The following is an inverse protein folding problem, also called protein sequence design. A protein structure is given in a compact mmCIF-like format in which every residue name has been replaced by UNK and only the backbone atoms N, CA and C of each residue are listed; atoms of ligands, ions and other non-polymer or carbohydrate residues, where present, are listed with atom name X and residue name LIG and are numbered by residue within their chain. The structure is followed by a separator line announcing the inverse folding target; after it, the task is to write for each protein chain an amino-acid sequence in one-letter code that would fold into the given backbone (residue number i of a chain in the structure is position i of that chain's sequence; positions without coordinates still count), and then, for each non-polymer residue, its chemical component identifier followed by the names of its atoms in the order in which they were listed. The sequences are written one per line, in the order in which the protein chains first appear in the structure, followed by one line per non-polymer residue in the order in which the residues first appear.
data_IF_896754284998
#
_entry.id   IF_896754284998
#
_cell.length_a   1.000
_cell.length_b   1.000
_cell.length_c   1.000
_cell.angle_alpha   90.00
_cell.angle_beta   90.00
_cell.angle_gamma   90.00
#
_symmetry.space_group_name_H-M   'P 1'
#
loop_
_entity.id
_entity.type
_entity.pdbx_description
1 polymer ?
#
# COMPACT_ATOMS: atom_id res chain seq x y z
N UNK A 1 3.41 -28.44 19.59
CA UNK A 1 3.57 -27.31 19.06
C UNK A 1 3.01 -26.21 20.28
N UNK A 2 2.98 -27.17 21.52
CA UNK A 2 2.27 -26.56 22.92
C UNK A 2 2.82 -24.84 23.69
N UNK A 3 3.73 -24.79 23.43
CA UNK A 3 4.51 -23.76 24.00
C UNK A 3 4.61 -22.52 23.59
N UNK A 4 3.73 -22.28 22.71
CA UNK A 4 3.62 -21.22 22.16
C UNK A 4 2.92 -20.04 22.86
N UNK A 5 2.01 -20.39 23.88
CA UNK A 5 1.18 -19.56 24.51
C UNK A 5 0.98 -19.53 25.88
N UNK A 6 2.09 -20.08 27.12
CA UNK A 6 2.23 -19.36 28.39
C UNK A 6 2.90 -18.63 28.87
N UNK A 7 3.80 -18.37 27.98
CA UNK A 7 5.18 -17.07 28.28
C UNK A 7 4.81 -15.77 27.60
N UNK A 8 3.81 -15.19 26.92
CA UNK A 8 3.93 -13.92 26.37
C UNK A 8 3.40 -13.19 26.82
N UNK A 9 2.65 -13.21 27.89
CA UNK A 9 2.24 -11.67 28.52
C UNK A 9 3.37 -11.60 30.12
N UNK A 10 4.49 -12.59 30.13
CA UNK A 10 5.43 -11.96 31.13
C UNK A 10 7.08 -12.32 31.10
N UNK A 11 7.30 -12.28 29.83
CA UNK A 11 8.94 -12.11 29.31
C UNK A 11 9.48 -11.43 30.15
N UNK A 12 8.39 -9.93 30.24
CA UNK A 12 9.78 -9.14 30.66
C UNK A 12 10.34 -8.79 31.46
N UNK A 13 10.88 -9.91 32.15
CA UNK A 13 11.63 -10.06 33.24
C UNK A 13 13.07 -10.63 33.41
N UNK A 14 14.09 -10.99 32.59
CA UNK A 14 14.62 -11.79 32.75
C UNK A 14 15.83 -12.24 31.62
N UNK A 15 16.23 -11.45 30.77
CA UNK A 15 17.05 -12.04 29.57
C UNK A 15 17.57 -10.32 28.59
N UNK A 16 18.34 -9.64 30.19
CA UNK A 16 19.19 -8.63 29.49
C UNK A 16 20.80 -8.83 30.65
N UNK A 17 21.26 -9.96 29.85
CA UNK A 17 22.86 -10.16 30.11
C UNK A 17 23.57 -10.17 29.09
N UNK A 18 24.54 -9.71 28.86
CA UNK A 18 25.46 -9.06 27.79
C UNK A 18 25.68 -9.11 26.46
N UNK A 19 25.77 -8.08 26.69
CA UNK A 19 26.98 -7.35 25.68
C UNK A 19 26.66 -5.64 24.91
N UNK A 20 27.62 -5.08 25.04
CA UNK A 20 28.06 -3.67 24.08
C UNK A 20 27.80 -2.24 24.91
N UNK A 21 28.83 -1.62 25.40
CA UNK A 21 28.80 -0.12 25.97
C UNK A 21 28.17 0.41 24.84
N UNK A 22 26.99 1.02 25.17
CA UNK A 22 26.02 1.76 25.05
C UNK A 22 24.36 2.27 25.65
N UNK A 23 24.31 1.59 26.42
CA UNK A 23 23.28 0.76 27.27
C UNK A 23 22.88 0.75 28.76
N UNK A 24 24.11 1.19 29.20
CA UNK A 24 24.81 1.31 30.96
C UNK A 24 23.50 1.77 31.42
N UNK A 25 23.20 3.15 31.29
CA UNK A 25 21.58 3.98 31.80
C UNK A 25 20.21 3.80 31.66
N UNK A 26 20.57 2.76 30.39
CA UNK A 26 18.76 2.29 29.97
C UNK A 26 18.74 1.12 30.92
N UNK A 27 19.44 0.27 30.51
CA UNK A 27 19.55 -1.48 31.34
C UNK A 27 20.03 -0.87 32.38
N UNK A 28 20.05 -0.12 33.55
CA UNK A 28 20.45 0.38 34.88
C UNK A 28 18.60 0.64 34.82
N UNK A 29 18.24 1.77 34.30
CA UNK A 29 16.61 2.50 34.53
C UNK A 29 15.92 1.27 34.29
N UNK A 30 15.88 0.23 33.07
CA UNK A 30 15.15 -0.57 33.16
C UNK A 30 15.34 -2.30 33.93
N UNK A 31 16.41 -1.87 35.11
CA UNK A 31 16.57 -3.08 35.86
C UNK A 31 15.63 -2.27 37.20
N UNK A 32 15.66 -0.72 37.83
CA UNK A 32 15.16 -0.50 38.42
C UNK A 32 13.51 -0.67 38.43
N UNK A 33 13.09 -0.38 37.47
CA UNK A 33 11.44 -0.90 36.98
C UNK A 33 11.30 -1.96 36.97
N UNK A 34 12.24 -3.42 36.10
CA UNK A 34 11.71 -4.10 36.63
C UNK A 34 11.77 -5.35 38.26
N UNK A 35 12.94 -4.41 38.89
CA UNK A 35 12.79 -4.76 40.95
C UNK A 35 11.59 -4.04 41.37
N UNK A 36 10.99 -2.97 40.88
CA UNK A 36 10.03 -2.34 41.29
C UNK A 36 9.00 -3.05 41.35
N UNK A 37 8.47 -3.41 40.23
CA UNK A 37 7.64 -4.62 39.24
C UNK A 37 7.79 -5.52 40.00
N UNK A 38 8.81 -6.09 40.69
CA UNK A 38 8.80 -7.48 41.31
C UNK A 38 8.95 -7.25 42.52
N UNK A 39 9.01 -5.81 42.51
CA UNK A 39 8.39 -5.90 44.55
C UNK A 39 7.14 -5.92 44.87
N UNK A 40 6.55 -4.92 43.90
CA UNK A 40 4.90 -5.00 43.60
C UNK A 40 4.32 -6.21 43.05
N UNK A 41 4.80 -7.50 42.97
CA UNK A 41 4.22 -8.60 42.96
C UNK A 41 3.31 -9.05 44.33
N UNK A 42 2.35 -10.09 43.68
CA UNK A 42 1.77 -10.76 45.11
C UNK A 42 2.87 -12.12 45.78
N UNK A 43 3.12 -12.57 46.33
CA UNK A 43 3.50 -14.13 46.47
C UNK A 43 3.32 -15.21 45.00
N UNK A 44 1.68 -15.15 45.15
CA UNK A 44 1.41 -15.90 43.77
C UNK A 44 1.47 -15.74 42.55
N UNK A 45 2.01 -14.59 42.25
CA UNK A 45 2.43 -13.73 41.09
C UNK A 45 4.05 -14.18 40.72
N UNK A 46 4.73 -13.83 41.80
CA UNK A 46 5.58 -14.48 41.83
C UNK A 46 6.18 -15.60 41.78
N UNK A 47 5.46 -16.48 42.25
CA UNK A 47 5.58 -17.85 42.17
C UNK A 47 5.02 -18.62 40.63
N UNK A 48 4.16 -18.06 40.25
CA UNK A 48 3.66 -18.22 38.82
C UNK A 48 4.87 -17.78 37.48
N UNK A 49 5.78 -16.93 37.95
CA UNK A 49 7.24 -15.99 37.01
C UNK A 49 7.82 -17.31 37.62
N UNK A 50 7.98 -17.46 38.38
CA UNK A 50 9.36 -18.81 38.93
C UNK A 50 8.96 -20.13 37.79
N UNK A 51 7.67 -20.57 38.19
CA UNK A 51 7.67 -21.78 37.34
C UNK A 51 7.50 -21.60 35.73
N UNK A 52 6.91 -20.49 35.27
CA UNK A 52 7.55 -20.11 34.16
C UNK A 52 8.56 -20.00 33.18
N UNK A 53 9.59 -19.34 33.91
CA UNK A 53 10.81 -19.54 34.30
C UNK A 53 12.10 -20.73 34.09
N UNK A 54 11.35 -21.53 34.96
CA UNK A 54 12.00 -22.99 34.74
C UNK A 54 11.14 -23.60 33.93
N UNK A 55 10.16 -23.91 33.18
CA UNK A 55 9.93 -23.86 31.75
C UNK A 55 10.41 -23.80 30.57
N UNK A 56 10.75 -22.42 30.65
CA UNK A 56 11.57 -21.66 29.43
C UNK A 56 13.27 -22.07 29.65
N UNK A 57 14.01 -22.57 31.27
CA UNK A 57 14.72 -22.92 31.50
C UNK A 57 15.42 -24.57 30.24
N UNK A 58 14.20 -25.44 30.80
CA UNK A 58 14.06 -26.87 30.61
C UNK A 58 13.72 -26.61 28.89
N UNK A 59 13.72 -25.78 28.08
CA UNK A 59 14.09 -25.38 26.43
C UNK A 59 15.14 -25.81 25.71
N UNK A 60 15.01 -26.11 24.94
CA UNK A 60 15.99 -26.35 23.84
C UNK A 60 16.53 -24.75 23.84
N UNK A 61 18.09 -24.63 23.47
CA UNK A 61 18.67 -23.40 22.79
C UNK A 61 17.49 -22.69 21.85
N UNK A 62 18.00 -23.35 20.66
CA UNK A 62 16.81 -22.75 19.82
C UNK A 62 15.42 -22.38 20.05
N UNK A 63 14.81 -23.31 20.30
CA UNK A 63 13.52 -22.49 21.58
C UNK A 63 13.55 -21.32 22.01
N UNK A 64 14.91 -21.41 22.91
CA UNK A 64 14.71 -20.12 23.97
C UNK A 64 14.89 -18.65 23.09
N UNK A 65 15.66 -18.96 21.82
CA UNK A 65 16.23 -18.04 21.00
C UNK A 65 15.11 -17.63 20.41
N UNK A 66 14.18 -18.78 20.29
CA UNK A 66 13.17 -18.01 19.39
C UNK A 66 12.06 -17.41 19.69
N UNK A 67 11.89 -17.59 21.06
CA UNK A 67 10.92 -16.68 22.04
C UNK A 67 11.16 -15.50 22.59
N UNK A 68 13.01 -15.54 22.44
CA UNK A 68 13.77 -14.25 22.57
C UNK A 68 12.98 -13.21 21.67
N UNK A 69 13.72 -13.85 20.14
CA UNK A 69 13.36 -12.92 19.24
C UNK A 69 11.69 -12.30 19.09
N UNK A 70 10.70 -13.37 19.26
CA UNK A 70 9.68 -12.74 19.53
C UNK A 70 9.28 -11.78 20.27
N UNK A 71 9.32 -11.88 21.30
CA UNK A 71 9.95 -10.97 22.56
C UNK A 71 9.96 -9.24 22.24
N UNK A 72 11.38 -9.49 21.93
CA UNK A 72 11.87 -8.08 21.03
C UNK A 72 10.67 -7.67 19.85
N UNK A 73 10.26 -8.62 19.20
CA UNK A 73 8.85 -7.96 18.09
C UNK A 73 7.94 -8.00 19.02
N UNK A 74 7.61 -8.39 19.64
CA UNK A 74 6.15 -8.10 20.57
C UNK A 74 6.69 -6.28 21.56
N UNK A 75 7.80 -6.15 21.74
CA UNK A 75 7.79 -5.28 22.46
C UNK A 75 8.15 -4.13 21.86
N UNK A 76 8.38 -3.73 20.40
CA UNK A 76 8.57 -3.05 19.35
C UNK A 76 7.01 -2.43 19.06
N UNK A 77 6.22 -3.03 19.34
CA UNK A 77 4.59 -2.78 19.31
C UNK A 77 3.99 -1.73 19.67
N UNK A 78 3.23 -0.81 19.67
CA UNK A 78 2.63 0.22 20.25
C UNK A 78 1.38 -0.18 21.12
N UNK A 79 0.89 0.53 22.15
CA UNK A 79 -0.39 0.26 23.18
C UNK A 79 -1.60 -0.18 22.23
N UNK A 80 -2.08 0.00 21.18
CA UNK A 80 -2.77 -0.42 20.16
C UNK A 80 -3.14 -1.59 19.27
N UNK A 81 -1.94 -1.71 18.91
CA UNK A 81 -1.11 -3.21 18.74
C UNK A 81 -1.19 -4.53 19.22
N UNK A 82 -0.42 -3.75 21.17
CA UNK A 82 -0.34 -5.00 22.00
C UNK A 82 -2.36 -5.18 22.64
N UNK A 83 -2.63 -4.55 22.14
CA UNK A 83 -4.20 -4.70 22.83
C UNK A 83 -4.92 -5.40 21.83
N UNK A 84 -4.88 -5.39 20.85
CA UNK A 84 -5.65 -6.00 19.49
C UNK A 84 -4.82 -7.49 19.76
N UNK A 85 -3.79 -7.75 19.53
CA UNK A 85 -2.80 -9.11 20.10
C UNK A 85 -3.33 -9.57 21.41
N UNK A 86 -3.64 -9.04 22.87
CA UNK A 86 -4.26 -9.49 23.94
C UNK A 86 -5.53 -9.91 23.57
N UNK A 87 -6.43 -9.48 22.92
CA UNK A 87 -7.73 -9.71 22.36
C UNK A 87 -7.86 -10.86 21.26
N UNK A 88 -6.91 -10.68 20.74
CA UNK A 88 -7.09 -12.03 19.69
C UNK A 88 -6.75 -13.85 20.47
N UNK A 89 -5.32 -13.16 21.48
CA UNK A 89 -5.39 -14.72 22.14
C UNK A 89 -6.39 -15.10 23.01
N UNK A 90 -7.07 -14.17 24.07
CA UNK A 90 -8.03 -14.73 24.67
C UNK A 90 -9.23 -15.19 23.74
N UNK A 91 -9.68 -14.07 22.67
CA UNK A 91 -10.51 -15.26 21.72
C UNK A 91 -9.95 -16.90 21.93
N UNK A 92 -8.75 -16.60 21.32
CA UNK A 92 -7.76 -17.97 21.19
C UNK A 92 -8.13 -19.11 22.42
N UNK A 93 -7.85 -18.66 23.38
CA UNK A 93 -7.92 -19.40 24.37
C UNK A 93 -9.24 -19.50 25.11
N UNK A 94 -10.51 -19.14 24.65
CA UNK A 94 -11.63 -19.45 24.51
C UNK A 94 -11.95 -20.20 23.81
N UNK A 95 -11.77 -20.38 22.42
CA UNK A 95 -11.99 -21.49 21.07
C UNK A 95 -11.58 -22.78 22.06
N UNK A 96 -12.56 -23.95 21.66
CA UNK A 96 -12.93 -25.17 21.82
C UNK A 96 -11.24 -26.17 21.00
N UNK A 97 -11.24 -27.15 21.26
CA UNK A 97 -10.12 -27.84 20.28
C UNK A 97 -10.30 -27.93 18.59
N UNK A 98 -11.56 -27.96 18.59
CA UNK A 98 -11.93 -28.35 16.93
C UNK A 98 -11.51 -26.85 16.15
N UNK A 99 -12.01 -25.83 17.24
CA UNK A 99 -12.24 -24.16 16.67
C UNK A 99 -10.32 -23.99 16.45
N UNK A 100 -9.79 -24.38 17.25
CA UNK A 100 -8.16 -24.09 17.25
C UNK A 100 -7.90 -25.02 15.83
N UNK A 101 -7.89 -26.03 15.86
CA UNK A 101 -7.34 -27.25 14.91
C UNK A 101 -8.04 -26.32 13.73
N UNK A 102 -9.11 -26.01 13.50
CA UNK A 102 -9.67 -25.27 12.35
C UNK A 102 -8.50 -24.31 11.74
N UNK A 103 -8.56 -23.58 12.74
CA UNK A 103 -7.88 -22.56 12.74
C UNK A 103 -6.50 -22.40 12.52
N UNK A 104 -5.84 -23.73 12.78
CA UNK A 104 -4.48 -23.59 12.70
C UNK A 104 -4.31 -24.00 11.07
N UNK A 105 -5.57 -24.93 10.79
CA UNK A 105 -5.33 -25.81 9.93
C UNK A 105 -5.31 -24.61 8.30
N UNK A 106 -6.16 -23.79 8.72
CA UNK A 106 -6.56 -22.54 7.39
C UNK A 106 -5.58 -22.09 7.47
N UNK A 107 -4.63 -21.68 8.79
CA UNK A 107 -3.19 -20.71 8.78
C UNK A 107 -2.16 -21.51 8.04
N UNK A 108 -2.31 -22.98 7.89
CA UNK A 108 -1.31 -23.24 7.71
C UNK A 108 -1.62 -23.83 6.04
N UNK A 109 -2.70 -23.51 5.06
CA UNK A 109 -3.04 -23.61 3.86
C UNK A 109 -2.71 -21.74 3.57
N UNK A 110 -2.63 -21.12 4.37
CA UNK A 110 -2.32 -19.50 4.02
C UNK A 110 -0.97 -19.48 3.48
N UNK A 111 -0.44 -19.69 4.84
CA UNK A 111 1.36 -19.94 4.62
C UNK A 111 1.81 -20.74 3.55
N UNK A 112 1.26 -22.10 3.08
CA UNK A 112 1.61 -22.61 1.99
C UNK A 112 1.22 -21.56 0.39
N UNK A 113 0.11 -20.69 0.07
CA UNK A 113 -0.09 -20.36 -0.80
C UNK A 113 1.12 -19.58 -1.24
N UNK A 114 1.30 -18.94 -2.77
CA UNK A 114 1.85 -18.30 -3.19
C UNK A 114 1.59 -16.97 -2.73
N UNK A 115 2.81 -15.79 -2.93
CA UNK A 115 2.81 -14.97 -2.22
C UNK A 115 1.89 -13.87 -3.18
N UNK A 116 1.53 -13.92 -4.30
CA UNK A 116 0.48 -13.18 -5.52
C UNK A 116 -1.14 -13.48 -4.67
N UNK A 117 -1.30 -14.56 -4.43
CA UNK A 117 -2.63 -15.22 -3.87
C UNK A 117 -2.86 -14.85 -2.40
N UNK A 118 -2.11 -14.66 -1.84
CA UNK A 118 -2.03 -14.20 -0.27
C UNK A 118 -2.12 -12.75 -0.26
N UNK A 119 -1.53 -11.95 -1.24
CA UNK A 119 -1.24 -10.69 -1.21
C UNK A 119 -2.85 -10.18 -1.38
N UNK A 120 -3.60 -10.77 -2.38
CA UNK A 120 -4.92 -10.85 -3.34
C UNK A 120 -6.03 -10.95 -1.53
N UNK A 121 -5.52 -12.17 -1.12
CA UNK A 121 -6.37 -12.07 -0.12
C UNK A 121 -6.65 -11.26 0.80
N UNK A 122 -5.41 -10.78 1.31
CA UNK A 122 -5.11 -10.01 2.38
C UNK A 122 -5.54 -8.20 1.84
N UNK A 123 -5.53 -8.11 0.62
CA UNK A 123 -6.40 -6.80 -0.25
C UNK A 123 -7.80 -7.07 -0.22
N UNK A 124 -8.37 -7.95 -0.34
CA UNK A 124 -9.60 -8.61 -0.26
C UNK A 124 -10.23 -8.07 1.15
N UNK A 125 -9.57 -8.62 2.44
CA UNK A 125 -9.72 -8.38 3.55
C UNK A 125 -10.10 -7.17 4.16
N UNK A 126 -8.71 -6.02 3.83
CA UNK A 126 -8.50 -4.84 4.08
C UNK A 126 -9.62 -4.57 3.82
N UNK A 127 -10.32 -4.37 2.17
CA UNK A 127 -11.40 -3.89 1.73
C UNK A 127 -12.83 -4.08 2.31
N UNK A 128 -13.29 -5.59 2.69
CA UNK A 128 -14.18 -6.18 3.41
C UNK A 128 -14.41 -4.96 4.87
N UNK A 129 -12.91 -5.09 5.87
CA UNK A 129 -13.06 -4.26 6.54
C UNK A 129 -13.56 -2.92 6.93
N UNK A 130 -12.99 -2.67 5.62
CA UNK A 130 -13.68 -0.95 5.53
C UNK A 130 -15.28 -0.79 5.17
N UNK A 131 -15.47 -1.49 4.22
CA UNK A 131 -17.28 -1.52 4.39
C UNK A 131 -18.41 -1.12 4.99
N UNK A 132 -19.16 -0.80 4.55
CA UNK A 132 -20.13 -0.37 5.51
C UNK A 132 -21.29 -1.62 5.62
N UNK A 133 -21.88 -1.86 7.13
CA UNK A 133 -22.78 -2.75 7.49
C UNK A 133 -23.68 -3.04 6.31
N UNK A 134 -24.06 -2.35 5.24
CA UNK A 134 -24.99 -1.86 4.53
C UNK A 134 -24.87 -2.82 3.27
N UNK A 135 -23.45 -2.12 2.75
CA UNK A 135 -22.41 -2.68 2.08
C UNK A 135 -22.55 -4.06 2.24
N UNK A 136 -21.71 -4.55 2.97
CA UNK A 136 -21.66 -5.95 3.91
C UNK A 136 -23.07 -6.81 3.35
N UNK A 137 -24.16 -6.36 3.54
CA UNK A 137 -25.71 -7.32 3.46
C UNK A 137 -25.39 -7.32 2.51
N UNK A 138 -25.47 -6.52 1.53
CA UNK A 138 -25.67 -6.56 -0.14
C UNK A 138 -25.16 -7.49 -0.54
N UNK A 139 -23.54 -7.49 -0.30
CA UNK A 139 -22.79 -8.36 -0.79
C UNK A 139 -22.99 -10.20 -0.67
N UNK A 140 -23.40 -9.82 1.02
CA UNK A 140 -23.88 -11.62 1.22
C UNK A 140 -25.01 -11.93 0.66
N UNK A 141 -26.09 -11.07 0.68
CA UNK A 141 -27.17 -11.39 -0.46
C UNK A 141 -27.19 -11.93 -1.99
N UNK A 142 -25.89 -11.05 -2.74
CA UNK A 142 -25.39 -10.94 -3.57
C UNK A 142 -24.51 -12.46 -3.93
N UNK A 143 -24.11 -12.74 -2.71
CA UNK A 143 -23.30 -14.62 -3.05
C UNK A 143 -24.39 -15.75 -2.90
N UNK A 144 -25.61 -15.40 -1.43
CA UNK A 144 -26.48 -16.57 -1.56
C UNK A 144 -27.26 -16.53 -3.05
N UNK A 145 -27.68 -15.49 -3.25
CA UNK A 145 -28.59 -16.08 -4.91
C UNK A 145 -27.41 -16.83 -5.73
N UNK A 146 -26.10 -15.91 -5.91
CA UNK A 146 -24.91 -16.64 -6.89
C UNK A 146 -24.87 -18.23 -6.30
N UNK A 147 -24.63 -18.55 -5.07
CA UNK A 147 -24.58 -19.87 -4.87
C UNK A 147 -25.83 -20.76 -5.48
N UNK A 148 -27.39 -19.95 -5.22
CA UNK A 148 -28.72 -20.67 -5.07
C UNK A 148 -28.86 -20.82 -6.82
N UNK A 149 -28.09 -19.95 -7.64
CA UNK A 149 -27.90 -20.55 -9.36
C UNK A 149 -27.56 -21.61 -9.89
N UNK A 150 -28.22 -22.55 -10.65
CA UNK A 150 -27.30 -22.99 -11.71
C UNK A 150 -26.29 -22.92 -12.43
N UNK A 151 -25.53 -24.10 -12.63
CA UNK A 151 -24.17 -23.81 -13.57
C UNK A 151 -24.11 -22.76 -14.36
N UNK A 152 -25.47 -23.40 -15.40
CA UNK A 152 -25.75 -22.42 -16.14
C UNK A 152 -26.15 -20.97 -16.65
N UNK A 153 -27.17 -20.95 -15.82
CA UNK A 153 -27.56 -19.12 -15.01
C UNK A 153 -26.43 -18.69 -14.98
N UNK A 154 -25.43 -19.42 -14.01
CA UNK A 154 -23.97 -18.04 -13.50
C UNK A 154 -23.28 -18.55 -14.54
N UNK A 155 -22.89 -19.10 -15.90
CA UNK A 155 -22.46 -18.93 -17.00
C UNK A 155 -23.13 -17.45 -17.69
N UNK A 156 -24.81 -17.83 -18.13
CA UNK A 156 -25.56 -16.70 -18.83
C UNK A 156 -25.13 -15.30 -17.84
N UNK A 157 -25.31 -15.39 -16.43
CA UNK A 157 -24.82 -14.11 -16.11
C UNK A 157 -23.83 -13.58 -16.31
N UNK A 158 -22.74 -14.02 -16.23
CA UNK A 158 -21.22 -14.11 -16.31
C UNK A 158 -20.84 -13.68 -17.65
N UNK A 159 -21.41 -13.88 -19.12
CA UNK A 159 -21.41 -13.71 -20.32
C UNK A 159 -22.34 -12.26 -20.63
N UNK A 160 -23.67 -11.95 -19.59
CA UNK A 160 -24.46 -10.68 -19.83
C UNK A 160 -23.21 -9.22 -19.37
N UNK A 161 -22.63 -9.80 -18.00
CA UNK A 161 -21.73 -8.93 -17.49
C UNK A 161 -20.85 -8.73 -18.36
N UNK A 162 -19.88 -9.56 -19.35
CA UNK A 162 -18.61 -9.52 -19.54
C UNK A 162 -19.25 -8.55 -21.51
N UNK A 163 -20.54 -9.06 -21.59
CA UNK A 163 -20.85 -7.79 -23.01
C UNK A 163 -21.23 -6.88 -22.59
N UNK A 164 -21.66 -6.63 -21.42
CA UNK A 164 -22.29 -5.32 -20.62
C UNK A 164 -20.49 -4.47 -20.19
N UNK A 165 -19.56 -5.18 -20.02
CA UNK A 165 -17.97 -4.23 -20.03
C UNK A 165 -17.67 -3.92 -21.42
N UNK A 166 -17.88 -4.89 -22.03
CA UNK A 166 -17.03 -4.65 -23.51
C UNK A 166 -17.82 -3.63 -24.06
N UNK A 167 -19.48 -3.25 -23.89
CA UNK A 167 -20.15 -2.35 -24.44
C UNK A 167 -19.71 -1.05 -23.96
N UNK A 168 -19.47 -1.05 -22.61
CA UNK A 168 -18.80 0.29 -21.69
C UNK A 168 -17.19 0.54 -22.43
N UNK A 169 -16.63 -0.48 -22.57
CA UNK A 169 -15.14 -0.16 -22.93
C UNK A 169 -15.27 0.58 -24.42
N UNK A 170 -16.34 -0.15 -25.30
CA UNK A 170 -16.52 0.62 -26.64
C UNK A 170 -16.61 2.10 -26.85
N UNK A 171 -17.74 2.19 -26.02
CA UNK A 171 -18.26 3.41 -25.99
C UNK A 171 -17.30 4.55 -25.46
N UNK A 172 -16.62 4.15 -24.19
CA UNK A 172 -15.00 4.86 -24.01
C UNK A 172 -14.68 5.14 -25.05
N UNK A 173 -13.92 3.80 -25.70
CA UNK A 173 -13.12 4.13 -26.77
C UNK A 173 -13.13 5.04 -27.89
N UNK A 174 -15.05 5.13 -28.57
CA UNK A 174 -15.46 5.88 -29.27
C UNK A 174 -15.26 7.27 -28.37
N UNK A 175 -15.74 7.73 -27.44
CA UNK A 175 -15.70 9.00 -27.25
C UNK A 175 -14.08 9.68 -27.26
N UNK A 176 -13.15 8.87 -26.68
CA UNK A 176 -11.79 8.99 -26.81
C UNK A 176 -11.32 9.13 -28.14
N UNK A 177 -11.28 8.48 -29.33
CA UNK A 177 -11.16 8.48 -30.98
C UNK A 177 -12.03 9.97 -31.35
N UNK A 178 -13.33 10.33 -30.74
CA UNK A 178 -13.95 11.54 -31.29
C UNK A 178 -12.98 12.97 -30.82
N UNK A 179 -12.66 12.57 -29.59
CA UNK A 179 -11.94 13.80 -28.83
C UNK A 179 -10.76 13.90 -29.79
N UNK A 180 -9.43 12.49 -30.14
CA UNK A 180 -8.61 12.29 -30.64
C UNK A 180 -8.52 13.31 -32.02
N UNK A 181 -9.68 12.59 -33.11
CA UNK A 181 -10.14 13.72 -34.49
C UNK A 181 -10.26 15.19 -34.08
N UNK A 182 -10.66 15.22 -33.09
CA UNK A 182 -11.28 16.58 -32.93
C UNK A 182 -9.65 17.62 -32.45
N UNK A 183 -8.92 16.95 -31.90
CA UNK A 183 -7.80 17.64 -30.85
C UNK A 183 -6.75 17.43 -32.26
N UNK A 184 -7.01 16.63 -33.36
CA UNK A 184 -6.23 16.59 -34.45
C UNK A 184 -6.09 17.40 -35.78
N UNK A 185 -7.24 17.77 -35.67
CA UNK A 185 -8.04 18.77 -36.63
C UNK A 185 -8.01 20.43 -36.13
N UNK A 186 -7.79 20.82 -34.71
CA UNK A 186 -7.44 21.90 -34.06
C UNK A 186 -6.12 22.11 -34.40
N UNK A 187 -4.98 20.77 -34.31
CA UNK A 187 -3.92 21.03 -34.03
C UNK A 187 -3.26 21.46 -35.51
N UNK A 188 -4.17 20.87 -36.86
CA UNK A 188 -3.88 21.14 -37.97
C UNK A 188 -3.97 22.05 -38.70
N UNK A 189 -5.18 23.07 -38.01
CA UNK A 189 -5.74 24.73 -38.03
C UNK A 189 -4.43 25.11 -37.74
N UNK A 190 -4.38 25.39 -36.13
CA UNK A 190 -3.17 25.74 -35.85
C UNK A 190 -1.69 25.58 -36.35
N UNK A 191 -1.77 25.28 -37.22
CA UNK A 191 -0.36 24.93 -37.69
C UNK A 191 -0.22 25.30 -39.00
N UNK A 192 -1.70 25.06 -40.03
CA UNK A 192 -1.62 26.15 -40.81
C UNK A 192 -1.56 27.79 -40.60
N UNK A 193 -2.05 28.08 -39.45
CA UNK A 193 -2.47 29.88 -39.20
C UNK A 193 -1.18 29.84 -38.88
N UNK A 194 -0.33 29.44 -38.87
CA UNK A 194 0.94 29.55 -38.11
C UNK A 194 2.24 29.57 -39.45
N UNK A 195 2.03 28.49 -40.06
CA UNK A 195 2.88 28.94 -41.36
C UNK A 195 2.17 29.91 -42.20
N UNK A 196 1.32 30.28 -42.44
CA UNK A 196 0.25 31.84 -42.89
C UNK A 196 0.97 33.06 -42.48
N UNK A 197 0.93 33.06 -41.18
CA UNK A 197 1.75 34.12 -40.31
C UNK A 197 3.07 34.54 -40.18
N UNK A 198 3.84 33.22 -40.55
CA UNK A 198 5.67 33.33 -40.91
C UNK A 198 5.29 34.00 -42.08
N UNK A 199 4.83 33.51 -42.69
CA UNK A 199 4.95 33.66 -44.80
C UNK A 199 4.55 34.96 -44.74
N UNK A 200 3.67 35.96 -43.79
CA UNK A 200 3.39 37.32 -44.20
C UNK A 200 4.48 37.98 -43.58
N UNK A 201 5.07 37.37 -42.36
CA UNK A 201 5.81 38.41 -41.91
C UNK A 201 7.48 37.82 -42.69
N UNK A 202 7.78 37.25 -43.08
CA UNK A 202 8.52 37.66 -44.66
C UNK A 202 8.43 37.91 -45.31
N UNK A 203 7.45 38.26 -46.20
CA UNK A 203 7.03 38.96 -47.29
C UNK A 203 7.01 40.57 -46.22
N UNK A 204 6.30 41.08 -45.43
CA UNK A 204 6.61 42.01 -44.66
C UNK A 204 8.12 42.66 -44.64
N UNK A 205 9.06 41.75 -44.32
CA UNK A 205 10.70 41.73 -43.84
C UNK A 205 11.22 41.87 -45.28
N UNK A 206 10.98 41.01 -46.68
CA UNK A 206 11.20 41.61 -47.58
C UNK A 206 11.02 42.68 -48.36
N UNK A 207 9.45 43.23 -48.09
CA UNK A 207 9.26 44.28 -48.80
C UNK A 207 9.46 45.84 -47.78
N UNK A 208 10.09 45.55 -46.79
CA UNK A 208 11.18 46.89 -45.42
C UNK A 208 12.22 47.10 -46.01
N UNK A 209 12.69 45.66 -46.39
CA UNK A 209 14.33 45.48 -46.79
C UNK A 209 14.61 46.00 -48.38
N UNK A 210 13.82 46.10 -49.21
CA UNK A 210 13.84 46.73 -50.58
C UNK A 210 13.76 48.25 -50.57
N UNK A 211 12.83 48.56 -49.55
CA UNK A 211 12.37 50.26 -49.26
C UNK A 211 13.73 50.39 -48.74
N UNK A 212 14.17 50.08 -47.70
CA UNK A 212 15.30 50.82 -47.45
C UNK A 212 16.29 50.51 -48.74
N UNK A 213 16.83 49.67 -48.62
CA UNK A 213 17.80 49.17 -50.05
C UNK A 213 17.21 50.85 -51.24
N UNK A 214 16.32 50.74 -52.03
CA UNK A 214 15.97 52.09 -52.58
C UNK A 214 16.02 53.19 -52.25
N UNK A 215 15.68 53.41 -50.51
CA UNK A 215 15.99 54.54 -50.07
C UNK A 215 17.55 54.87 -49.89
N UNK A 216 18.44 53.88 -49.85
CA UNK A 216 19.76 54.11 -49.90
C UNK A 216 20.60 54.18 -51.15
N UNK A 217 19.84 53.53 -51.51
CA UNK A 217 19.62 53.92 -53.74
C UNK A 217 20.18 55.36 -53.93
N UNK A 218 18.66 55.76 -53.51
CA UNK A 218 18.32 57.46 -53.69
C UNK A 218 19.37 58.37 -53.18
N UNK A 219 19.72 58.11 -51.82
CA UNK A 219 20.38 59.00 -51.12
C UNK A 219 21.89 58.89 -51.61
N UNK A 220 22.36 57.93 -52.33
CA UNK A 220 23.79 57.63 -52.94
C UNK A 220 23.83 57.98 -54.38
N UNK A 221 22.73 58.59 -54.99
CA UNK A 221 22.46 58.95 -56.33
C UNK A 221 22.07 60.34 -56.28
N UNK A 222 21.99 60.85 -54.99
CA UNK A 222 21.43 62.11 -54.68
C UNK A 222 22.85 62.89 -54.18
N UNK A 223 23.41 62.36 -53.22
CA UNK A 223 24.47 62.84 -53.23
C UNK A 223 25.79 62.79 -54.18
N UNK A 224 26.13 61.39 -54.89
CA UNK A 224 26.45 61.64 -56.44
C UNK A 224 26.10 62.98 -56.97
N UNK A 225 25.19 63.01 -57.22
CA UNK A 225 24.85 64.90 -58.28
C UNK A 225 25.18 65.49 -57.46
N UNK A 226 25.12 66.14 -56.22
CA UNK A 226 25.47 66.84 -55.41
C UNK A 226 26.60 67.00 -54.99
N UNK A 227 27.51 66.18 -55.69
CA UNK A 227 29.33 66.20 -55.46
C UNK A 227 29.87 65.81 -56.91
N UNK A 228 28.82 66.12 -57.97
CA UNK A 228 29.66 66.13 -59.67
C UNK A 228 30.02 67.58 -59.70
N UNK A 229 31.44 67.25 -60.39
CA UNK A 229 32.16 68.75 -60.55
C UNK A 229 31.08 69.63 -61.89
#
# INVERSE_FOLDING_TARGET
MSLFLRVLPWCLLVLCSFTGLASAAQDDQSNKDALQKWRSMTPQQREQLRRRYEQFKKLSAKKQEQLRRRLKHFLRYNKREKRKIRKNFEAFRKMSTTQRQRLLRNYRRFRQMPVTKRRRLLANYKRWQKMSPQARKRMRRALKKWRSMSPQARKKLAAKTRQAKRRRALTVRKKALTARKKALKTKMLKRKMLKSKILKAKLLKRKLLKRKLLKRMLIKHWIFRLFRP
#
